data_IF_235553616014
#
_entry.id   IF_235553616014
#
_cell.length_a   1.000
_cell.length_b   1.000
_cell.length_c   1.000
_cell.angle_alpha   90.00
_cell.angle_beta   90.00
_cell.angle_gamma   90.00
#
_symmetry.space_group_name_H-M   'P 1'
#
loop_
_entity.id
_entity.type
_entity.pdbx_description
1 polymer ?
#
# COMPACT_ATOMS: atom_id res chain seq x y z
N UNK A 1 -1.56 -20.40 3.86
CA UNK A 1 -1.88 -18.60 3.79
C UNK A 1 -1.06 -18.38 2.33
N UNK A 2 -1.50 -17.39 1.59
CA UNK A 2 -1.02 -16.75 0.34
C UNK A 2 0.21 -16.08 0.33
N UNK A 3 1.29 -16.36 -0.75
CA UNK A 3 2.63 -15.61 -0.29
C UNK A 3 2.29 -14.01 -0.85
N UNK A 4 3.66 -13.07 -0.59
CA UNK A 4 2.75 -11.51 -0.49
C UNK A 4 3.19 -11.89 -2.18
N UNK A 5 4.26 -12.25 -2.85
CA UNK A 5 4.16 -12.31 -4.55
C UNK A 5 2.23 -12.51 -4.87
N UNK A 6 2.18 -13.74 -4.48
CA UNK A 6 0.98 -13.61 -5.09
C UNK A 6 -0.13 -12.76 -4.34
N UNK A 7 -0.62 -12.18 -3.38
CA UNK A 7 -1.53 -11.05 -3.06
C UNK A 7 -1.22 -10.57 -3.74
N UNK A 8 0.45 -9.34 -3.96
CA UNK A 8 0.77 -8.22 -4.55
C UNK A 8 0.03 -8.70 -6.08
N UNK A 9 0.33 -9.63 -6.81
CA UNK A 9 -0.29 -10.19 -8.35
C UNK A 9 -1.41 -9.82 -8.34
N UNK A 10 -2.40 -10.42 -7.18
CA UNK A 10 -3.86 -10.25 -7.22
C UNK A 10 -4.34 -8.82 -6.96
N UNK A 11 -3.80 -7.57 -5.61
CA UNK A 11 -3.83 -6.48 -5.38
C UNK A 11 -3.18 -5.58 -6.89
N UNK A 12 -2.78 -6.16 -8.21
CA UNK A 12 -2.21 -5.11 -9.36
C UNK A 12 -3.00 -5.07 -10.44
N UNK A 13 -3.85 -6.73 -10.62
CA UNK A 13 -4.62 -7.00 -11.26
C UNK A 13 -5.42 -6.21 -11.50
N UNK A 14 -5.71 -5.17 -12.25
CA UNK A 14 -6.83 -4.76 -12.99
C UNK A 14 -7.99 -5.35 -13.59
N UNK A 15 -8.30 -6.75 -13.80
CA UNK A 15 -9.13 -7.48 -14.29
C UNK A 15 -9.87 -8.44 -13.08
N UNK A 16 -8.96 -8.17 -11.85
CA UNK A 16 -9.22 -8.65 -10.70
C UNK A 16 -10.71 -7.81 -9.92
N UNK A 17 -11.77 -8.38 -8.88
CA UNK A 17 -12.80 -8.15 -8.65
C UNK A 17 -12.48 -6.51 -7.68
N UNK A 18 -12.84 -5.45 -7.48
CA UNK A 18 -12.17 -4.63 -6.71
C UNK A 18 -12.26 -4.94 -5.24
N UNK A 19 -13.10 -6.16 -4.69
CA UNK A 19 -12.83 -6.48 -3.22
C UNK A 19 -12.39 -7.44 -2.88
N UNK A 20 -11.41 -8.71 -4.15
CA UNK A 20 -10.74 -9.27 -4.33
C UNK A 20 -9.13 -8.46 -4.38
N UNK A 21 -9.07 -7.83 -4.80
CA UNK A 21 -8.00 -6.48 -4.50
C UNK A 21 -7.78 -6.02 -3.30
N UNK A 22 -8.85 -5.72 -2.92
CA UNK A 22 -8.97 -4.63 -1.31
C UNK A 22 -8.30 -6.12 -0.53
N UNK A 23 -8.71 -7.19 -0.54
CA UNK A 23 -8.86 -8.23 0.25
C UNK A 23 -7.41 -8.70 0.35
N UNK A 24 -6.48 -8.72 -0.40
CA UNK A 24 -5.52 -8.98 -0.76
C UNK A 24 -4.55 -7.82 -0.54
N UNK A 25 -4.66 -6.55 -0.59
CA UNK A 25 -4.06 -5.54 -0.22
C UNK A 25 -3.69 -5.77 1.77
N UNK A 26 -5.49 -5.75 1.80
CA UNK A 26 -5.25 -6.29 3.69
C UNK A 26 -4.16 -7.60 4.20
N UNK A 27 -4.43 -8.95 3.06
CA UNK A 27 -3.62 -9.51 3.68
C UNK A 27 -2.46 -9.45 3.84
N UNK A 28 -1.54 -8.33 2.70
CA UNK A 28 -0.58 -8.10 2.84
C UNK A 28 -0.16 -7.33 4.00
N UNK A 29 -0.80 -6.69 4.92
CA UNK A 29 -0.68 -5.78 5.84
C UNK A 29 -1.21 -6.61 7.01
N UNK A 30 -1.71 -8.00 6.98
CA UNK A 30 -1.84 -8.71 8.31
C UNK A 30 -0.74 -9.41 8.21
N UNK A 31 0.02 -9.99 6.94
CA UNK A 31 1.65 -10.81 6.76
C UNK A 31 2.59 -9.60 7.24
N UNK A 32 2.56 -8.60 7.24
CA UNK A 32 3.98 -7.50 7.23
C UNK A 32 4.66 -7.25 5.69
N UNK A 33 3.74 -7.40 4.97
CA UNK A 33 4.66 -7.45 3.82
C UNK A 33 4.66 -5.97 3.20
N UNK A 34 5.53 -4.85 4.18
CA UNK A 34 5.68 -3.90 3.78
C UNK A 34 6.16 -3.43 2.05
N UNK A 35 7.20 -4.03 1.81
CA UNK A 35 7.69 -3.64 0.70
C UNK A 35 6.97 -3.78 -0.92
N UNK A 36 5.98 -4.51 -0.44
CA UNK A 36 4.90 -4.63 -1.41
C UNK A 36 3.67 -3.49 -1.37
N UNK A 37 3.32 -3.41 -0.05
CA UNK A 37 2.16 -2.66 0.13
C UNK A 37 3.27 -1.04 0.05
N UNK A 38 4.54 -0.69 0.49
CA UNK A 38 5.08 0.83 -0.58
C UNK A 38 5.05 0.41 -1.95
N UNK A 39 5.67 -0.15 -2.91
CA UNK A 39 5.15 -0.32 -3.99
C UNK A 39 4.00 0.07 -4.59
N UNK A 40 2.64 -0.93 -4.29
CA UNK A 40 0.64 0.13 -4.20
C UNK A 40 1.14 1.55 -4.14
N UNK A 41 1.47 1.93 -2.80
CA UNK A 41 1.61 3.37 -2.42
C UNK A 41 2.05 4.10 -3.52
N UNK A 42 3.41 3.91 -4.37
CA UNK A 42 3.82 4.55 -5.27
C UNK A 42 3.41 4.41 -6.81
N UNK A 43 2.95 3.30 -7.18
CA UNK A 43 2.56 2.97 -8.19
C UNK A 43 1.96 3.93 -9.15
N UNK A 44 2.17 4.44 -10.05
CA UNK A 44 1.08 5.65 -10.92
C UNK A 44 0.02 4.63 -11.67
N UNK A 45 -1.11 5.41 -11.85
CA UNK A 45 -2.23 4.59 -12.62
C UNK A 45 -2.64 3.65 -11.84
N UNK A 46 -2.60 3.59 -10.29
CA UNK A 46 -3.49 2.60 -9.32
C UNK A 46 -4.44 3.72 -9.22
N UNK A 47 -5.59 3.20 -8.61
CA UNK A 47 -6.83 3.55 -8.07
C UNK A 47 -6.38 4.19 -6.65
N UNK A 48 -6.21 5.98 -6.80
CA UNK A 48 -5.61 6.18 -5.15
C UNK A 48 -6.86 5.79 -3.92
N UNK A 49 -7.92 5.00 -3.92
CA UNK A 49 -8.44 4.17 -2.92
C UNK A 49 -6.97 3.16 -2.49
N UNK A 50 -7.01 2.12 -3.26
CA UNK A 50 -6.04 0.93 -3.29
C UNK A 50 -4.61 2.31 -2.37
N UNK A 51 -3.76 3.09 -3.16
CA UNK A 51 -2.93 3.71 -2.51
C UNK A 51 -3.05 3.99 -0.79
N UNK A 52 -4.30 4.51 -1.00
CA UNK A 52 -4.89 4.78 0.86
C UNK A 52 -4.67 3.55 1.15
N UNK A 53 -5.18 2.68 1.26
CA UNK A 53 -5.72 1.65 1.66
C UNK A 53 -3.60 0.82 2.53
N UNK A 54 -3.39 0.59 1.12
CA UNK A 54 -1.64 0.33 1.31
C UNK A 54 -0.95 1.05 2.17
N UNK A 55 -1.22 2.60 2.33
CA UNK A 55 -0.29 3.89 3.32
C UNK A 55 -0.88 2.97 4.25
N UNK A 56 -2.61 3.07 4.74
CA UNK A 56 -3.00 2.61 6.50
C UNK A 56 -2.43 0.83 6.69
N UNK A 57 -2.60 0.12 5.49
CA UNK A 57 -1.38 -1.06 6.04
C UNK A 57 -0.14 -0.70 6.60
N UNK A 58 0.57 -0.21 5.92
CA UNK A 58 2.12 0.38 6.20
C UNK A 58 1.74 0.57 7.87
N UNK A 59 1.01 1.70 8.15
CA UNK A 59 0.37 2.21 9.43
C UNK A 59 0.20 1.50 10.27
N UNK A 60 -0.46 0.39 10.32
CA UNK A 60 -0.67 -1.14 11.09
C UNK A 60 0.63 -1.52 11.27
N UNK A 61 1.41 -2.29 10.52
CA UNK A 61 2.56 -2.93 10.32
C UNK A 61 3.83 -1.81 10.90
N UNK A 62 3.42 -0.20 11.59
CA UNK A 62 4.25 0.60 11.77
C UNK A 62 5.69 0.33 11.16
N UNK A 63 5.06 0.60 10.04
CA UNK A 63 6.59 0.31 8.81
C UNK A 63 7.19 2.07 8.73
N UNK A 64 7.78 2.65 10.07
CA UNK A 64 8.01 3.91 10.35
C UNK A 64 8.72 4.17 9.15
N UNK A 65 10.16 3.42 8.76
CA UNK A 65 11.38 3.67 7.61
C UNK A 65 10.44 4.14 6.48
N UNK A 66 9.09 2.84 5.98
CA UNK A 66 8.56 3.22 4.73
C UNK A 66 7.91 4.34 4.61
N UNK A 67 7.46 4.61 5.53
CA UNK A 67 6.24 5.94 6.12
C UNK A 67 7.09 6.81 5.70
N UNK A 68 8.48 7.18 6.49
CA UNK A 68 9.27 8.38 6.21
C UNK A 68 9.88 8.95 4.99
N UNK A 69 9.91 7.59 4.18
CA UNK A 69 10.21 7.66 2.94
C UNK A 69 9.39 8.08 2.23
N UNK A 70 8.11 7.19 2.40
CA UNK A 70 6.57 8.30 1.54
C UNK A 70 6.47 9.65 2.08
N UNK A 71 6.40 9.96 3.01
CA UNK A 71 6.36 11.68 3.30
C UNK A 71 7.08 12.68 2.64
N UNK A 72 8.60 11.99 2.56
CA UNK A 72 9.41 12.81 1.87
C UNK A 72 9.87 12.99 0.62
N UNK A 73 8.92 11.90 0.08
CA UNK A 73 8.61 11.79 -1.57
C UNK A 73 8.07 12.63 -2.28
N UNK A 74 8.40 13.92 -3.10
CA UNK A 74 7.92 14.88 -3.60
C UNK A 74 7.29 14.25 -5.53
N UNK A 75 7.17 12.75 -5.40
CA UNK A 75 6.59 12.53 -6.83
C UNK A 75 5.21 12.19 -6.06
N UNK A 76 4.90 12.06 -4.94
CA UNK A 76 3.56 11.87 -4.36
C UNK A 76 2.57 12.96 -4.25
N UNK A 77 1.66 12.71 -4.39
CA UNK A 77 0.53 13.59 -4.27
C UNK A 77 0.43 14.01 -2.96
N UNK A 78 0.30 15.50 -2.54
CA UNK A 78 0.19 15.99 -0.98
C UNK A 78 -0.41 14.95 -0.06
N UNK A 79 -1.52 14.43 -0.52
CA UNK A 79 -2.42 14.31 0.44
C UNK A 79 -1.99 12.66 1.00
N UNK A 80 -1.14 11.89 0.37
CA UNK A 80 -0.66 10.93 0.23
C UNK A 80 0.97 11.14 1.42
N UNK A 81 1.31 11.97 0.94
CA UNK A 81 2.57 12.26 2.28
C UNK A 81 2.10 13.14 3.44
N UNK A 82 1.18 13.78 3.29
CA UNK A 82 1.08 14.16 4.40
C UNK A 82 0.00 12.89 5.72
N UNK A 83 -0.06 12.06 4.76
CA UNK A 83 -1.21 10.66 5.80
C UNK A 83 -0.12 9.99 6.05
N UNK A 84 1.04 10.08 5.15
CA UNK A 84 2.52 9.66 5.68
C UNK A 84 2.75 10.01 7.03
N UNK A 85 2.90 11.12 6.87
CA UNK A 85 3.63 11.71 8.32
C UNK A 85 2.75 11.34 9.28
N UNK A 86 1.37 11.75 9.41
CA UNK A 86 0.77 11.29 10.64
C UNK A 86 0.79 9.73 10.93
N UNK A 87 1.18 9.04 9.72
CA UNK A 87 1.01 7.44 10.61
C UNK A 87 2.42 6.93 11.11
N UNK A 88 4.00 7.33 10.94
CA UNK A 88 4.80 7.14 11.26
C UNK A 88 5.37 7.23 12.30
#
# INVERSE_FOLDING_TARGET
MSSPRSLFRTAVDKNAPRETRTTAIDELAEIAATTQLRVIVVADGFNGSFRRQALNGLGRCRATTELAALADDASLPTPLRERADQLR
#
